data_IF_358153856075
#
_entry.id   IF_358153856075
#
_cell.length_a   1.000
_cell.length_b   1.000
_cell.length_c   1.000
_cell.angle_alpha   90.00
_cell.angle_beta   90.00
_cell.angle_gamma   90.00
#
_symmetry.space_group_name_H-M   'P 1'
#
loop_
_entity.id
_entity.type
_entity.pdbx_description
1 polymer ?
#
# COMPACT_ATOMS: atom_id res chain seq x y z
N UNK A 1 -10.96 6.23 5.05
CA UNK A 1 -10.01 6.35 4.30
C UNK A 1 -10.39 5.39 2.96
N UNK A 2 -9.57 5.94 1.74
CA UNK A 2 -9.60 5.19 0.41
C UNK A 2 -7.98 5.19 0.01
N UNK A 3 -8.42 4.93 -1.05
CA UNK A 3 -7.17 3.85 -2.55
C UNK A 3 -6.87 4.86 -3.17
N UNK A 4 -5.79 5.11 -3.66
CA UNK A 4 -4.77 6.27 -4.23
C UNK A 4 -3.80 4.96 -5.16
N UNK A 5 -3.68 5.72 -6.28
CA UNK A 5 -2.14 5.19 -7.01
C UNK A 5 -1.30 6.55 -6.96
N UNK A 6 -0.30 6.89 -6.84
CA UNK A 6 0.54 8.36 -6.74
C UNK A 6 1.47 8.22 -8.44
N UNK A 7 1.78 9.51 -8.53
CA UNK A 7 2.04 9.37 -10.03
C UNK A 7 3.93 8.82 -10.36
N UNK A 8 4.11 8.11 -11.12
CA UNK A 8 5.52 7.48 -10.99
C UNK A 8 6.36 8.68 -11.04
N UNK A 9 6.47 9.90 -11.37
CA UNK A 9 7.16 11.22 -11.70
C UNK A 9 7.54 11.56 -10.16
N UNK A 10 6.04 11.50 -9.38
CA UNK A 10 6.49 11.97 -8.09
C UNK A 10 7.48 10.23 -7.22
N UNK A 11 6.81 9.28 -7.53
CA UNK A 11 7.76 8.32 -6.63
C UNK A 11 8.88 8.25 -7.13
N UNK A 12 9.28 8.81 -8.64
CA UNK A 12 10.70 8.16 -8.94
C UNK A 12 11.75 9.68 -8.20
N UNK A 13 11.04 10.91 -8.18
CA UNK A 13 11.78 12.20 -7.38
C UNK A 13 11.55 11.77 -5.65
N UNK A 14 10.54 10.79 -5.09
CA UNK A 14 10.57 10.82 -3.76
C UNK A 14 11.94 9.63 -3.29
N UNK A 15 12.06 8.65 -4.28
CA UNK A 15 13.12 7.85 -4.37
C UNK A 15 14.58 8.12 -4.14
N UNK A 16 14.54 9.07 -5.10
CA UNK A 16 16.24 9.93 -5.32
C UNK A 16 16.44 10.32 -3.98
N UNK A 17 15.45 10.86 -2.83
CA UNK A 17 15.51 11.21 -1.91
C UNK A 17 15.89 10.12 -0.79
N UNK A 18 14.84 9.52 -0.91
CA UNK A 18 14.28 8.27 0.25
C UNK A 18 14.70 6.63 -0.61
N UNK A 19 15.21 6.34 -0.30
CA UNK A 19 15.55 5.19 -0.94
C UNK A 19 14.82 3.91 -0.75
N UNK A 20 13.95 4.18 0.09
CA UNK A 20 13.01 2.81 0.88
C UNK A 20 11.54 3.51 0.29
N UNK A 21 11.23 4.50 -0.78
CA UNK A 21 10.11 4.51 -1.31
C UNK A 21 10.51 3.42 -2.39
N UNK A 22 9.88 2.94 -2.46
CA UNK A 22 9.98 1.70 -3.83
C UNK A 22 9.40 2.30 -5.14
N UNK A 23 10.14 2.33 -6.14
CA UNK A 23 10.11 2.17 -7.26
C UNK A 23 8.69 1.19 -7.89
N UNK A 24 7.78 1.79 -8.82
CA UNK A 24 6.75 1.01 -9.38
C UNK A 24 7.39 -0.18 -10.57
N UNK A 25 8.20 0.25 -10.88
CA UNK A 25 8.58 -1.19 -11.74
C UNK A 25 9.06 -2.23 -11.39
N UNK A 26 9.60 -1.90 -9.87
CA UNK A 26 9.71 -3.23 -8.87
C UNK A 26 8.13 -4.35 -8.43
N UNK A 27 7.31 -3.97 -9.28
CA UNK A 27 5.62 -4.71 -9.03
C UNK A 27 4.55 -4.74 -10.74
N UNK A 28 4.31 -5.46 -10.49
CA UNK A 28 3.34 -6.35 -11.22
C UNK A 28 2.56 -5.32 -11.50
N UNK A 29 2.47 -3.65 -11.56
CA UNK A 29 1.42 -3.03 -12.07
C UNK A 29 1.43 -2.19 -11.09
N UNK A 30 0.80 -0.93 -11.02
CA UNK A 30 0.52 0.17 -10.48
C UNK A 30 0.11 -0.14 -8.97
N UNK A 31 1.54 0.81 -7.77
CA UNK A 31 1.00 0.16 -6.46
C UNK A 31 -0.02 0.91 -5.54
N UNK A 32 -0.80 0.52 -5.30
CA UNK A 32 -1.97 0.94 -4.32
C UNK A 32 -1.55 1.39 -2.96
N UNK A 33 -1.88 2.84 -3.01
CA UNK A 33 -1.96 3.40 -1.23
C UNK A 33 -2.80 3.47 -0.70
N UNK A 34 -2.93 3.89 0.57
CA UNK A 34 -3.57 3.94 1.29
C UNK A 34 -3.87 5.17 2.43
N UNK A 35 -5.00 6.19 2.22
CA UNK A 35 -5.20 7.07 3.18
C UNK A 35 -6.21 8.06 2.94
N UNK A 36 -5.88 9.27 3.56
CA UNK A 36 -5.00 9.52 4.33
C UNK A 36 -4.54 8.99 5.79
N UNK A 37 -3.70 8.59 6.37
CA UNK A 37 -2.84 7.56 7.42
C UNK A 37 -2.74 8.41 8.39
N UNK A 38 -2.12 9.81 8.37
CA UNK A 38 -1.45 10.64 9.10
C UNK A 38 -1.53 12.23 8.53
N UNK A 39 -2.03 13.26 8.72
CA UNK A 39 -2.09 14.68 9.08
C UNK A 39 -1.59 15.18 9.58
N UNK A 40 0.47 15.26 9.28
CA UNK A 40 0.91 16.86 9.91
C UNK A 40 1.03 18.18 9.30
N UNK A 41 0.00 19.06 9.96
CA UNK A 41 0.08 20.20 9.49
C UNK A 41 -0.65 20.22 8.33
N UNK A 42 0.23 20.38 6.84
CA UNK A 42 -0.19 20.59 5.34
C UNK A 42 0.12 19.31 5.18
N UNK A 43 0.11 18.39 5.55
CA UNK A 43 1.36 17.22 4.77
C UNK A 43 0.13 16.12 5.03
N UNK A 44 -0.41 15.94 3.66
CA UNK A 44 -1.15 14.31 4.30
C UNK A 44 -0.43 13.04 3.80
N UNK A 45 0.13 12.28 4.71
CA UNK A 45 1.02 10.79 4.81
C UNK A 45 0.17 9.74 4.27
N UNK A 46 -0.01 9.28 3.03
CA UNK A 46 0.13 7.91 2.35
C UNK A 46 0.66 6.73 2.39
N UNK A 47 0.25 5.50 3.01
CA UNK A 47 0.91 4.26 2.91
C UNK A 47 0.93 2.94 2.40
N UNK A 48 1.95 2.73 1.29
CA UNK A 48 1.82 1.90 0.47
C UNK A 48 0.77 0.34 0.83
N UNK A 49 0.14 -0.42 0.73
CA UNK A 49 -0.60 -1.38 0.49
C UNK A 49 0.69 -2.83 0.23
N UNK A 50 0.41 -3.81 0.67
CA UNK A 50 1.32 -5.22 0.24
C UNK A 50 0.66 -5.98 0.77
N UNK A 51 0.15 -6.80 -0.65
CA UNK A 51 -0.49 -8.05 -0.38
C UNK A 51 -0.01 -9.24 0.50
N UNK A 52 -0.72 -9.63 1.33
CA UNK A 52 -0.09 -11.03 2.01
C UNK A 52 0.53 -11.83 1.47
N UNK A 53 1.67 -12.71 1.96
CA UNK A 53 2.17 -13.97 1.99
C UNK A 53 2.88 -14.20 3.32
N UNK A 54 2.85 -15.70 3.15
CA UNK A 54 3.50 -16.51 4.27
C UNK A 54 5.16 -15.97 4.54
N UNK A 55 6.13 -15.95 3.34
CA UNK A 55 7.40 -15.21 3.60
C UNK A 55 7.03 -13.67 4.18
N UNK A 56 6.54 -13.32 3.55
CA UNK A 56 6.58 -11.99 4.25
C UNK A 56 5.80 -11.92 5.65
N UNK A 57 4.76 -12.61 6.13
CA UNK A 57 4.31 -12.68 7.83
C UNK A 57 5.50 -13.12 8.52
N UNK A 58 6.21 -14.12 7.88
CA UNK A 58 7.49 -14.47 9.02
C UNK A 58 8.50 -12.93 9.01
N UNK A 59 8.83 -12.08 8.38
CA UNK A 59 9.42 -11.28 8.30
C UNK A 59 8.34 -9.72 9.57
N UNK A 60 7.31 -9.67 9.16
CA UNK A 60 6.08 -8.68 9.74
C UNK A 60 6.54 -9.22 11.33
N UNK A 61 6.51 -10.51 11.31
CA UNK A 61 6.01 -11.27 12.72
C UNK A 61 6.62 -10.38 13.99
N UNK A 62 8.23 -9.81 13.80
CA UNK A 62 8.85 -8.56 14.46
C UNK A 62 8.61 -7.08 14.54
N UNK A 63 7.49 -7.25 13.57
CA UNK A 63 7.30 -5.31 12.98
C UNK A 63 6.01 -5.17 13.15
N UNK A 64 6.05 -5.26 14.26
CA UNK A 64 4.23 -5.02 14.36
C UNK A 64 4.23 -3.63 14.93
N UNK A 65 4.94 -2.85 15.64
CA UNK A 65 4.72 -1.49 15.65
C UNK A 65 4.73 -0.41 14.54
N UNK A 66 4.85 -0.72 13.48
CA UNK A 66 5.38 0.16 12.09
C UNK A 66 4.40 -0.72 10.85
N UNK A 67 3.77 -1.85 11.49
CA UNK A 67 2.81 -1.89 9.71
C UNK A 67 1.21 -2.18 10.61
N UNK A 68 0.22 -2.56 9.78
CA UNK A 68 -0.88 -2.83 10.08
C UNK A 68 -1.14 -4.13 9.34
N UNK A 69 -2.03 -4.78 10.30
CA UNK A 69 -2.25 -6.33 9.36
C UNK A 69 -3.61 -6.30 8.50
N UNK A 70 -3.94 -6.63 7.56
CA UNK A 70 -4.94 -6.43 7.27
C UNK A 70 -5.77 -8.09 7.15
N UNK A 71 -7.35 -8.31 7.70
CA UNK A 71 -8.03 -9.05 7.26
C UNK A 71 -9.36 -9.06 6.96
N UNK A 72 -9.73 -10.19 6.49
CA UNK A 72 -11.18 -10.16 6.40
C UNK A 72 -12.01 -10.11 7.54
N UNK A 73 -13.09 -9.50 7.07
CA UNK A 73 -14.00 -9.08 8.15
C UNK A 73 -14.72 -10.27 8.48
N UNK A 74 -14.64 -10.38 9.92
CA UNK A 74 -15.27 -11.90 10.51
C UNK A 74 -14.52 -13.23 10.63
N UNK A 75 -13.20 -12.79 9.72
CA UNK A 75 -12.08 -14.45 9.31
C UNK A 75 -10.86 -13.72 9.76
N UNK A 76 -10.49 -13.94 10.62
CA UNK A 76 -9.37 -13.20 11.24
C UNK A 76 -8.27 -14.67 10.67
N UNK A 77 -8.39 -15.97 10.06
CA UNK A 77 -7.76 -16.65 9.54
C UNK A 77 -7.23 -16.24 8.04
N UNK A 78 -7.90 -15.70 7.52
CA UNK A 78 -8.09 -14.48 6.01
C UNK A 78 -7.42 -13.20 6.26
N UNK A 79 -6.03 -13.67 6.06
CA UNK A 79 -4.94 -12.36 5.53
C UNK A 79 -5.02 -11.83 4.33
N UNK A 80 -5.48 -10.28 4.46
CA UNK A 80 -5.47 -9.91 2.93
C UNK A 80 -4.62 -9.06 2.31
N UNK A 81 -3.41 -8.76 3.91
CA UNK A 81 -2.40 -8.00 3.26
C UNK A 81 -1.74 -7.00 4.87
N UNK A 82 -0.75 -5.98 3.83
CA UNK A 82 -0.29 -4.88 4.94
C UNK A 82 -0.66 -3.90 4.51
N UNK A 83 -0.70 -2.94 5.63
CA UNK A 83 -0.39 -1.23 5.74
C UNK A 83 0.73 -1.45 5.85
N UNK A 84 2.10 -0.64 5.18
CA UNK A 84 3.59 -0.59 5.81
C UNK A 84 3.44 1.09 6.00
N UNK A 85 3.37 1.25 7.24
CA UNK A 85 3.40 2.55 7.96
C UNK A 85 5.27 3.03 7.83
N UNK A 86 5.98 2.46 7.69
CA UNK A 86 8.07 2.62 7.95
C UNK A 86 7.99 3.12 6.54
N UNK A 87 6.95 3.05 5.17
CA UNK A 87 7.05 3.48 4.02
C UNK A 87 6.02 4.43 3.81
N UNK A 88 4.86 5.42 4.45
CA UNK A 88 4.27 6.00 4.15
C UNK A 88 4.85 7.30 3.83
N UNK A 89 4.76 7.84 2.76
CA UNK A 89 4.98 9.63 2.30
C UNK A 89 3.75 10.65 2.26
N UNK A 90 4.28 11.52 2.80
CA UNK A 90 3.25 12.94 2.11
C UNK A 90 3.37 13.03 0.76
N UNK A 91 2.13 13.18 0.12
CA UNK A 91 1.64 13.24 -1.06
C UNK A 91 0.92 14.58 -1.88
N UNK A 92 1.30 15.37 -2.18
CA UNK A 92 0.72 16.76 -2.90
C UNK A 92 -0.41 16.40 -3.44
N UNK A 93 -1.56 16.91 -3.58
CA UNK A 93 -2.73 16.19 -4.32
C UNK A 93 -2.80 16.02 -5.86
N UNK A 94 -2.11 17.01 -6.57
CA UNK A 94 -1.65 16.88 -7.77
C UNK A 94 -1.18 15.63 -8.24
N UNK A 95 -0.52 15.08 -7.61
CA UNK A 95 0.33 13.54 -7.60
C UNK A 95 -0.92 12.24 -7.37
N UNK A 96 -2.01 13.08 -6.86
CA UNK A 96 -2.79 11.52 -6.21
C UNK A 96 -3.44 11.18 -7.59
N UNK A 97 -3.82 10.31 -8.00
CA UNK A 97 -5.35 9.37 -8.61
C UNK A 97 -5.99 8.09 -7.37
N UNK A 98 -7.73 8.69 -7.32
CA UNK A 98 -8.21 7.64 -6.62
C UNK A 98 -8.76 6.85 -7.05
N UNK A 99 -8.45 5.23 -6.73
CA UNK A 99 -9.00 4.07 -7.31
C UNK A 99 -9.82 4.10 -7.32
N UNK A 100 -11.00 3.70 -8.14
CA UNK A 100 -12.10 3.01 -8.36
C UNK A 100 -12.41 1.77 -8.58
N UNK A 101 -12.94 1.19 -7.46
CA UNK A 101 -13.12 -0.36 -7.78
C UNK A 101 -14.38 -0.58 -7.83
N UNK A 102 -14.64 -1.28 -8.62
CA UNK A 102 -15.51 -1.70 -9.46
C UNK A 102 -15.28 -3.45 -9.29
N UNK A 103 -16.93 -3.71 -8.75
CA UNK A 103 -17.25 -5.26 -8.48
C UNK A 103 -16.64 -5.46 -9.93
N UNK A 104 -16.02 -6.39 -10.44
CA UNK A 104 -15.91 -7.29 -11.72
C UNK A 104 -16.43 -8.72 -11.11
N UNK A 105 -17.63 -9.44 -12.01
CA UNK A 105 -18.39 -10.62 -11.85
C UNK A 105 -17.69 -11.63 -12.03
N UNK A 106 -16.49 -11.16 -12.23
CA UNK A 106 -15.20 -12.42 -12.46
C UNK A 106 -14.77 -13.37 -11.32
N UNK A 107 -14.86 -15.07 -11.43
CA UNK A 107 -14.17 -15.43 -10.55
C UNK A 107 -13.13 -15.70 -10.27
N UNK A 108 -12.79 -15.46 -8.77
CA UNK A 108 -11.34 -15.44 -8.42
C UNK A 108 -10.48 -15.48 -9.36
N UNK A 109 -8.94 -15.47 -10.19
CA UNK A 109 -8.49 -15.76 -10.37
C UNK A 109 -7.46 -15.85 -9.26
N UNK A 110 -7.07 -17.34 -9.26
CA UNK A 110 -6.13 -18.21 -8.32
C UNK A 110 -4.89 -17.71 -8.67
N UNK A 111 -4.14 -16.73 -8.15
CA UNK A 111 -2.78 -16.15 -8.21
C UNK A 111 -2.25 -17.35 -7.24
N UNK A 112 -1.91 -18.57 -7.33
CA UNK A 112 -0.59 -19.00 -6.89
C UNK A 112 0.42 -18.22 -6.62
N UNK A 113 0.95 -18.14 -5.47
CA UNK A 113 2.16 -17.48 -5.10
C UNK A 113 3.24 -18.64 -3.94
#
# INVERSE_FOLDING_TARGET
MNLYTISDEYISYAHKIEPKVALQENYLGDRDYCGIVIKQGKFNYYAPLSSYSAKKELKMKKRNRIIIRIFEKENLNNRLGYVLLNNMLPVPLSELSRVQITMSKGTPKEYYC
#
